data_IF_334495253460
#
_entry.id   IF_334495253460
#
_cell.length_a   1.000
_cell.length_b   1.000
_cell.length_c   1.000
_cell.angle_alpha   90.00
_cell.angle_beta   90.00
_cell.angle_gamma   90.00
#
_symmetry.space_group_name_H-M   'P 1'
#
loop_
_entity.id
_entity.type
_entity.pdbx_description
1 polymer ?
#
# COMPACT_ATOMS: atom_id res chain seq x y z
N UNK A 1 30.06 -15.33 -4.98
CA UNK A 1 30.37 -14.25 -5.06
C UNK A 1 29.57 -13.24 -4.53
N UNK A 2 29.54 -12.43 -3.80
CA UNK A 2 28.62 -11.32 -3.31
C UNK A 2 29.17 -10.34 -2.49
N UNK A 3 29.85 -9.81 -1.89
CA UNK A 3 30.48 -9.36 -0.88
C UNK A 3 30.90 -7.64 -1.02
N UNK A 4 29.94 -7.13 -0.97
CA UNK A 4 30.04 -5.74 -0.84
C UNK A 4 29.43 -5.19 0.32
N UNK A 5 30.53 -3.88 1.11
CA UNK A 5 30.21 -3.08 2.06
C UNK A 5 29.98 -3.67 3.19
N UNK A 6 30.71 -3.87 4.28
CA UNK A 6 31.04 -4.21 5.34
C UNK A 6 31.68 -2.67 5.96
N UNK A 7 31.40 -2.12 6.35
CA UNK A 7 31.70 -0.60 6.29
C UNK A 7 32.20 -0.94 8.24
N UNK A 8 33.37 -1.58 8.75
CA UNK A 8 33.51 -1.05 10.10
C UNK A 8 33.94 -0.12 10.73
N UNK A 9 32.95 0.55 11.60
CA UNK A 9 32.81 1.50 12.30
C UNK A 9 33.84 1.45 13.86
N UNK A 10 35.05 1.68 13.38
CA UNK A 10 36.25 1.89 14.87
C UNK A 10 35.82 2.88 15.47
N UNK A 11 35.11 2.25 16.47
CA UNK A 11 35.06 4.21 17.70
C UNK A 11 35.70 3.67 18.72
N UNK A 12 36.75 4.36 18.37
CA UNK A 12 38.17 4.74 19.53
C UNK A 12 37.31 5.61 21.05
N UNK A 13 36.81 4.58 21.78
CA UNK A 13 36.72 5.41 23.35
C UNK A 13 37.99 5.42 23.74
N UNK A 14 37.98 6.54 24.64
CA UNK A 14 38.79 7.34 25.43
C UNK A 14 40.08 6.27 26.65
N UNK A 15 39.09 5.05 26.56
CA UNK A 15 39.49 4.27 27.67
C UNK A 15 40.41 2.77 27.22
N UNK A 16 40.76 2.74 26.11
CA UNK A 16 41.40 1.76 25.56
C UNK A 16 40.83 0.52 25.37
N UNK A 17 39.26 0.13 25.51
CA UNK A 17 38.97 -1.15 24.74
C UNK A 17 38.13 -1.13 23.58
N UNK A 18 38.69 -1.48 22.35
CA UNK A 18 38.63 -1.99 21.17
C UNK A 18 37.01 -2.80 21.15
N UNK A 19 35.89 -2.05 21.06
CA UNK A 19 34.39 -2.55 20.91
C UNK A 19 34.54 -2.52 19.15
N UNK A 20 34.46 -3.83 18.94
CA UNK A 20 34.02 -5.15 17.85
C UNK A 20 32.43 -5.04 18.00
N UNK A 21 31.49 -3.99 17.23
CA UNK A 21 30.42 -3.67 16.95
C UNK A 21 30.09 -4.15 15.64
N UNK A 22 29.75 -5.79 15.16
CA UNK A 22 29.46 -6.30 14.25
C UNK A 22 27.91 -5.95 13.94
N UNK A 23 27.35 -5.05 13.74
CA UNK A 23 26.32 -4.54 13.35
C UNK A 23 25.69 -5.75 12.02
N UNK A 24 24.63 -6.84 12.35
CA UNK A 24 24.63 -7.59 11.36
C UNK A 24 23.29 -6.74 10.82
N UNK A 25 23.65 -5.89 9.64
CA UNK A 25 22.79 -5.33 9.02
C UNK A 25 21.54 -6.11 8.18
N UNK A 26 20.75 -6.24 9.02
CA UNK A 26 19.75 -7.22 7.90
C UNK A 26 19.35 -6.59 6.90
N UNK A 27 19.51 -7.15 5.77
CA UNK A 27 19.47 -6.87 4.42
C UNK A 27 18.25 -6.46 4.48
N UNK A 28 17.25 -5.73 4.00
CA UNK A 28 15.87 -5.71 4.10
C UNK A 28 15.71 -6.90 2.77
N UNK A 29 15.18 -8.20 3.20
CA UNK A 29 15.24 -9.25 2.64
C UNK A 29 14.35 -9.27 1.65
N UNK A 30 14.77 -9.22 0.58
CA UNK A 30 13.32 -9.34 -0.60
C UNK A 30 11.80 -9.47 -0.66
N UNK A 31 11.43 -10.15 0.36
CA UNK A 31 9.79 -10.10 1.28
C UNK A 31 9.45 -8.96 1.25
N UNK A 32 10.45 -7.79 1.98
CA UNK A 32 9.77 -6.22 2.16
C UNK A 32 9.93 -5.67 0.87
N UNK A 33 10.68 -5.44 -0.15
CA UNK A 33 10.67 -5.22 -1.23
C UNK A 33 9.07 -5.62 -1.89
N UNK A 34 9.03 -6.98 -2.03
CA UNK A 34 7.78 -7.55 -2.67
C UNK A 34 6.62 -7.20 -2.62
N UNK A 35 6.04 -6.91 -0.70
CA UNK A 35 5.49 -6.41 -0.10
C UNK A 35 5.18 -4.72 -0.36
N UNK A 36 5.91 -4.12 -0.46
CA UNK A 36 6.29 -2.51 -1.10
C UNK A 36 5.72 -2.68 -2.42
N UNK A 37 5.77 -3.27 -3.61
CA UNK A 37 5.31 -3.38 -4.66
C UNK A 37 4.43 -3.86 -5.21
N UNK A 38 3.57 -4.94 -3.93
CA UNK A 38 2.34 -5.54 -4.64
C UNK A 38 1.16 -4.11 -3.96
N UNK A 39 1.41 -3.58 -2.60
CA UNK A 39 1.08 -2.57 -2.13
C UNK A 39 0.59 -1.35 -2.88
N UNK A 40 2.09 -0.99 -4.09
CA UNK A 40 2.42 0.18 -4.49
C UNK A 40 0.75 -0.09 -5.98
N UNK A 41 1.15 -1.57 -6.63
CA UNK A 41 0.08 -1.96 -7.57
C UNK A 41 -1.79 -2.09 -7.31
N UNK A 42 -1.63 -2.20 -6.19
CA UNK A 42 -3.08 -2.57 -5.44
C UNK A 42 -3.31 -0.99 -5.44
N UNK A 43 -2.71 -0.09 -4.77
CA UNK A 43 -3.37 1.48 -4.62
C UNK A 43 -3.02 1.89 -5.79
N UNK A 44 -2.60 1.25 -7.16
CA UNK A 44 -2.74 1.92 -8.75
C UNK A 44 -4.25 1.48 -9.22
N UNK A 45 -4.45 0.29 -9.01
CA UNK A 45 -5.41 -0.35 -9.68
C UNK A 45 -6.79 0.13 -9.00
N UNK A 46 -6.84 0.46 -7.48
CA UNK A 46 -7.81 1.42 -6.93
C UNK A 46 -7.82 2.68 -7.70
N UNK A 47 -6.52 3.77 -7.65
CA UNK A 47 -6.53 4.97 -8.22
C UNK A 47 -7.28 4.84 -9.87
N UNK A 48 -6.92 3.71 -10.90
CA UNK A 48 -7.83 3.85 -11.88
C UNK A 48 -9.52 3.71 -11.88
N UNK A 49 -9.51 2.87 -10.81
CA UNK A 49 -10.95 2.22 -10.59
C UNK A 49 -11.70 3.48 -10.21
N UNK A 50 -11.01 4.16 -9.08
CA UNK A 50 -11.38 5.63 -8.72
C UNK A 50 -11.94 6.40 -9.38
N UNK A 51 -10.85 7.11 -10.48
CA UNK A 51 -11.10 7.63 -11.79
C UNK A 51 -12.19 7.89 -12.71
N UNK A 52 -12.07 6.24 -13.05
CA UNK A 52 -13.08 6.13 -13.71
C UNK A 52 -14.61 5.99 -13.16
N UNK A 53 -14.86 5.47 -11.97
CA UNK A 53 -15.67 6.02 -11.45
C UNK A 53 -16.26 7.64 -10.95
N UNK A 54 -15.32 8.31 -10.81
CA UNK A 54 -15.69 9.40 -10.40
C UNK A 54 -15.60 10.40 -11.86
N UNK A 55 -15.34 10.32 -13.38
CA UNK A 55 -15.68 10.62 -14.20
C UNK A 55 -17.03 10.35 -14.57
N UNK A 56 -17.49 8.79 -14.40
CA UNK A 56 -18.74 8.47 -14.38
C UNK A 56 -19.47 9.25 -13.58
N UNK A 57 -19.55 9.56 -12.16
CA UNK A 57 -20.34 10.42 -11.28
C UNK A 57 -20.36 11.65 -11.65
N UNK A 58 -19.22 12.34 -12.25
CA UNK A 58 -19.66 13.18 -13.00
C UNK A 58 -20.21 13.85 -14.33
N UNK A 59 -20.37 12.22 -15.12
CA UNK A 59 -21.39 12.44 -16.30
C UNK A 59 -22.02 12.11 -15.79
N UNK A 60 -22.99 11.96 -15.14
CA UNK A 60 -24.60 11.26 -14.37
C UNK A 60 -24.45 13.11 -14.14
N UNK A 61 -24.01 13.62 -12.80
CA UNK A 61 -24.22 14.76 -12.62
C UNK A 61 -24.31 15.87 -13.42
N UNK A 62 -23.77 16.01 -14.45
CA UNK A 62 -23.78 17.23 -15.65
C UNK A 62 -24.55 16.80 -16.39
N UNK A 63 -25.38 15.98 -16.47
CA UNK A 63 -26.11 15.20 -17.41
C UNK A 63 -25.49 14.91 -18.90
N UNK A 64 -24.20 14.60 -19.35
CA UNK A 64 -23.35 14.76 -20.35
C UNK A 64 -23.35 13.72 -21.62
N UNK A 65 -23.69 14.57 -22.65
CA UNK A 65 -24.25 13.74 -23.93
C UNK A 65 -23.75 12.33 -23.51
N UNK A 66 -24.31 11.28 -24.61
CA UNK A 66 -23.57 9.88 -24.69
C UNK A 66 -22.82 9.91 -25.60
N UNK A 67 -21.84 10.35 -26.20
CA UNK A 67 -20.60 10.43 -26.79
C UNK A 67 -20.06 8.69 -26.59
N UNK A 68 -19.62 8.28 -27.63
CA UNK A 68 -18.34 6.90 -27.29
C UNK A 68 -17.98 6.96 -26.10
N UNK A 69 -16.98 8.31 -25.77
CA UNK A 69 -16.39 8.57 -24.29
C UNK A 69 -17.08 7.58 -23.62
N UNK A 70 -17.96 8.90 -23.50
CA UNK A 70 -18.79 8.43 -21.82
C UNK A 70 -19.43 7.33 -22.09
N UNK A 71 -19.76 6.67 -23.30
CA UNK A 71 -20.06 5.23 -23.39
C UNK A 71 -19.57 4.37 -22.94
N UNK A 72 -18.38 5.01 -23.00
CA UNK A 72 -16.80 3.51 -22.61
C UNK A 72 -16.81 3.33 -20.99
N UNK A 73 -16.52 4.58 -20.75
CA UNK A 73 -16.61 4.66 -18.80
C UNK A 73 -17.80 4.24 -18.66
N UNK A 74 -19.05 4.36 -19.31
CA UNK A 74 -20.60 3.62 -18.41
C UNK A 74 -19.90 1.98 -18.29
N UNK A 75 -19.52 1.44 -19.70
CA UNK A 75 -19.39 0.09 -20.25
C UNK A 75 -19.07 -0.32 -19.39
N UNK A 76 -17.34 -0.11 -18.61
CA UNK A 76 -16.15 -0.20 -17.73
C UNK A 76 -17.13 -0.36 -16.38
N UNK A 77 -17.47 1.03 -15.93
CA UNK A 77 -17.93 1.02 -14.62
C UNK A 77 -19.18 0.32 -13.98
N UNK A 78 -20.12 0.00 -14.99
CA UNK A 78 -21.32 -0.63 -15.03
C UNK A 78 -21.14 -1.75 -13.67
N UNK A 79 -20.29 -3.06 -13.89
CA UNK A 79 -20.26 -3.59 -12.94
C UNK A 79 -19.57 -3.51 -12.11
N UNK A 80 -18.94 -2.66 -11.93
CA UNK A 80 -18.46 -1.95 -11.19
C UNK A 80 -20.04 -1.37 -9.41
N UNK A 81 -20.44 -0.71 -10.32
CA UNK A 81 -21.16 -0.10 -9.63
C UNK A 81 -22.34 -1.24 -9.17
N UNK A 82 -22.78 -1.87 -10.34
CA UNK A 82 -23.68 -3.17 -10.15
C UNK A 82 -24.17 -3.68 -8.78
N UNK A 83 -23.53 -4.20 -8.23
CA UNK A 83 -23.45 -4.41 -6.49
C UNK A 83 -23.83 -3.61 -5.56
N UNK A 84 -23.64 -2.34 -6.20
CA UNK A 84 -24.48 -0.99 -5.01
C UNK A 84 -25.62 -0.25 -5.61
N UNK A 85 -26.21 -0.63 -6.91
CA UNK A 85 -27.20 0.48 -7.79
C UNK A 85 -28.32 -0.21 -6.64
N UNK A 86 -29.06 1.14 -6.54
CA UNK A 86 -30.34 1.06 -5.43
C UNK A 86 -30.50 1.73 -4.24
N UNK A 87 -29.15 1.26 -3.37
CA UNK A 87 -29.02 1.73 -2.36
C UNK A 87 -29.10 2.56 -2.26
N UNK A 88 -29.72 4.04 -2.63
CA UNK A 88 -30.19 5.12 -2.05
C UNK A 88 -30.89 5.75 -3.66
N UNK A 89 -32.33 4.66 -4.06
CA UNK A 89 -33.26 5.11 -5.02
C UNK A 89 -33.39 7.12 -5.29
N UNK A 90 -33.90 7.11 -3.62
CA UNK A 90 -34.35 8.66 -4.25
C UNK A 90 -33.40 9.45 -4.80
N UNK A 91 -31.74 9.53 -4.16
CA UNK A 91 -30.94 10.51 -4.90
C UNK A 91 -30.11 9.91 -5.86
N UNK A 92 -30.34 9.24 -6.75
CA UNK A 92 -30.30 8.51 -7.88
C UNK A 92 -30.77 9.37 -8.94
N UNK A 93 -32.33 9.72 -8.78
CA UNK A 93 -33.48 10.70 -9.44
C UNK A 93 -32.79 11.75 -9.56
N UNK A 94 -31.96 12.78 -8.80
CA UNK A 94 -31.21 14.00 -9.09
C UNK A 94 -30.18 13.88 -9.59
N UNK A 95 -29.84 12.95 -10.69
CA UNK A 95 -28.64 12.94 -11.01
C UNK A 95 -27.34 12.49 -10.59
N UNK A 96 -27.15 12.68 -9.15
CA UNK A 96 -26.55 12.26 -8.06
C UNK A 96 -25.97 10.31 -7.84
N UNK A 97 -25.15 9.94 -8.76
CA UNK A 97 -24.77 8.71 -8.96
C UNK A 97 -24.26 8.05 -7.44
N UNK A 98 -25.19 7.79 -6.49
CA UNK A 98 -24.59 7.27 -5.28
C UNK A 98 -24.12 5.99 -4.94
N UNK A 99 -24.48 5.08 -6.25
CA UNK A 99 -24.07 3.81 -6.24
C UNK A 99 -22.79 4.15 -6.47
N UNK A 100 -21.85 5.03 -7.57
CA UNK A 100 -20.22 5.06 -8.13
C UNK A 100 -19.45 5.79 -6.84
N UNK A 101 -20.62 6.54 -6.03
CA UNK A 101 -19.36 7.54 -4.57
C UNK A 101 -19.52 6.36 -3.52
N UNK A 102 -20.85 4.98 -3.05
CA UNK A 102 -20.06 4.11 -2.62
C UNK A 102 -19.09 3.18 -2.73
N UNK A 103 -19.22 2.79 -4.26
CA UNK A 103 -18.44 2.06 -5.20
C UNK A 103 -17.00 2.46 -4.58
N UNK A 104 -16.60 4.12 -4.85
CA UNK A 104 -15.30 4.89 -4.31
C UNK A 104 -14.75 4.20 -2.93
N UNK A 105 -15.66 4.23 -1.75
CA UNK A 105 -15.78 4.36 -0.59
C UNK A 105 -15.37 2.54 -0.24
N UNK A 106 -16.53 1.54 -0.48
CA UNK A 106 -16.18 0.38 -0.43
C UNK A 106 -14.92 -0.32 -1.06
N UNK A 107 -14.29 0.15 -2.10
CA UNK A 107 -13.49 -0.50 -2.70
C UNK A 107 -12.41 -0.24 -2.15
N UNK A 108 -11.99 1.72 -1.80
CA UNK A 108 -10.98 2.01 -0.63
C UNK A 108 -10.77 1.10 0.55
N UNK A 109 -11.83 1.03 1.22
CA UNK A 109 -11.75 0.47 2.56
C UNK A 109 -11.31 -1.42 2.24
N UNK A 110 -11.37 -1.85 0.78
CA UNK A 110 -10.96 -3.51 0.45
C UNK A 110 -9.93 -3.47 0.57
N UNK A 111 -9.01 -1.83 0.10
CA UNK A 111 -8.07 -2.12 -0.85
C UNK A 111 -7.12 -2.03 0.07
N UNK A 112 -7.40 -0.96 1.09
CA UNK A 112 -7.10 -0.30 2.25
C UNK A 112 -6.52 -1.55 3.26
N UNK A 113 -7.83 -2.65 3.97
CA UNK A 113 -7.98 -3.75 4.52
C UNK A 113 -6.98 -4.86 4.24
N UNK A 114 -6.51 -5.14 2.80
CA UNK A 114 -5.78 -6.13 2.17
C UNK A 114 -4.23 -5.53 2.06
N UNK A 115 -3.84 -4.17 2.22
CA UNK A 115 -2.56 -3.93 2.39
C UNK A 115 -2.40 -3.71 3.73
N UNK A 116 -3.76 -3.22 4.64
CA UNK A 116 -3.01 -3.52 6.36
C UNK A 116 -2.86 -4.88 6.78
N UNK A 117 -3.79 -5.96 6.25
CA UNK A 117 -3.65 -7.62 6.27
C UNK A 117 -1.91 -7.98 6.08
N UNK A 118 -1.44 -8.00 4.92
CA UNK A 118 -0.23 -7.95 4.50
C UNK A 118 0.86 -7.23 5.05
N UNK A 119 0.41 -6.53 5.79
CA UNK A 119 1.75 -5.30 6.56
C UNK A 119 1.56 -6.15 7.72
N UNK A 120 0.22 -6.23 8.23
CA UNK A 120 0.32 -7.13 9.70
C UNK A 120 0.80 -8.26 9.80
N UNK A 121 0.23 -8.90 8.83
CA UNK A 121 0.55 -11.05 8.68
C UNK A 121 2.37 -10.93 8.26
N UNK A 122 2.95 -9.66 7.87
CA UNK A 122 4.53 -10.08 7.34
C UNK A 122 5.24 -8.90 8.15
N UNK A 123 4.63 -8.06 8.83
CA UNK A 123 5.71 -7.50 9.82
C UNK A 123 6.58 -8.11 10.92
N UNK A 124 7.20 -8.70 10.57
CA UNK A 124 8.19 -9.59 11.49
C UNK A 124 8.37 -8.83 12.99
N UNK A 125 8.74 -9.26 14.16
CA UNK A 125 8.93 -8.74 14.88
C UNK A 125 10.10 -8.25 15.39
N UNK A 126 10.92 -7.16 14.28
CA UNK A 126 11.80 -6.77 14.33
C UNK A 126 12.25 -6.28 15.81
N UNK A 127 11.98 -7.27 16.68
CA UNK A 127 12.82 -7.17 18.01
C UNK A 127 14.45 -7.31 18.04
N UNK A 128 14.72 -6.10 17.99
CA UNK A 128 16.69 -5.52 17.92
C UNK A 128 16.92 -6.42 18.83
N UNK A 129 17.52 -7.80 18.85
CA UNK A 129 17.87 -8.72 19.81
C UNK A 129 19.36 -7.94 19.49
N UNK A 130 20.23 -7.47 20.22
CA UNK A 130 21.57 -6.76 20.67
C UNK A 130 21.97 -7.82 21.41
N UNK A 131 22.76 -8.71 20.69
CA UNK A 131 23.48 -9.81 21.80
C UNK A 131 25.23 -9.04 21.65
N UNK A 132 24.55 -8.24 22.92
CA UNK A 132 26.06 -7.79 23.62
C UNK A 132 27.03 -9.38 24.21
N UNK A 133 27.73 -9.62 23.32
CA UNK A 133 28.81 -10.57 23.60
C UNK A 133 30.12 -9.88 24.41
N UNK A 134 30.14 -9.93 25.70
CA UNK A 134 31.34 -9.94 26.71
C UNK A 134 32.42 -11.21 26.34
N UNK A 135 33.51 -10.44 25.88
CA UNK A 135 34.72 -11.62 25.52
C UNK A 135 35.13 -10.66 27.55
N UNK A 136 35.42 -11.34 28.64
CA UNK A 136 36.20 -11.39 29.15
C UNK A 136 37.33 -12.00 29.14
N UNK A 137 38.42 -10.79 28.21
CA UNK A 137 39.62 -11.52 28.69
C UNK A 137 40.56 -11.82 30.27
N UNK A 138 40.45 -13.14 30.36
CA UNK A 138 41.33 -12.96 31.35
C UNK A 138 42.50 -13.31 31.05
N UNK A 139 43.85 -12.71 31.69
CA UNK A 139 44.77 -13.10 31.73
C UNK A 139 45.08 -14.09 32.50
#
# INVERSE_FOLDING_TARGET
MNVENQRDVEVLDRDGYARRQRVTEYKASTRSVIISRISQLLWLLYGIVAILLTFRFVFRLTGADPSSFVAFIYNITNPLVAPFAGAFAQTEAAGFDTGAVLAVIVYGLVVWAVISLVHILFKGSGGVRRVIKQERIVD
#
